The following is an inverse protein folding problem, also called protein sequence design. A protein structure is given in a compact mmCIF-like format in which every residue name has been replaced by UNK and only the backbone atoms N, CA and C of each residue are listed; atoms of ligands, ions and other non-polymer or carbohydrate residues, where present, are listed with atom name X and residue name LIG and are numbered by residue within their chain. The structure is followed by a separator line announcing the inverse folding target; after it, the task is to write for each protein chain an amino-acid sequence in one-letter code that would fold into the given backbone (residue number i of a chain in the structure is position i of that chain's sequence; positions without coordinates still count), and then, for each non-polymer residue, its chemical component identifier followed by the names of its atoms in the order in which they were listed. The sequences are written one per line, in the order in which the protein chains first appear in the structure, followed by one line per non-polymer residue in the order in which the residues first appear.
data_IF_392168264574
#
_entry.id   IF_392168264574
#
_cell.length_a   1.000
_cell.length_b   1.000
_cell.length_c   1.000
_cell.angle_alpha   90.00
_cell.angle_beta   90.00
_cell.angle_gamma   90.00
#
_symmetry.space_group_name_H-M   'P 1'
#
loop_
_entity.id
_entity.type
_entity.pdbx_description
1 polymer ?
#
# COMPACT_ATOMS: atom_id res chain seq x y z
N UNK A 1 -16.86 -8.76 -3.63
CA UNK A 1 -17.47 -9.75 -4.33
C UNK A 1 -16.30 -10.51 -3.28
N UNK A 2 -16.84 -12.08 -3.85
CA UNK A 2 -16.23 -13.08 -3.51
C UNK A 2 -15.83 -13.65 -4.76
N UNK A 3 -14.86 -15.26 -5.12
CA UNK A 3 -14.95 -16.03 -5.74
C UNK A 3 -15.70 -16.77 -6.17
N UNK A 4 -16.17 -18.24 -6.67
CA UNK A 4 -16.54 -19.46 -6.41
C UNK A 4 -16.48 -19.98 -5.28
N UNK A 5 -15.21 -19.67 -4.66
CA UNK A 5 -14.56 -20.70 -3.16
C UNK A 5 -14.35 -19.78 -2.32
N UNK A 6 -15.27 -18.74 -2.24
CA UNK A 6 -15.47 -17.09 -0.90
C UNK A 6 -14.42 -16.79 -0.67
N UNK A 7 -13.34 -16.93 -1.73
CA UNK A 7 -12.36 -16.20 -1.64
C UNK A 7 -12.44 -14.47 -1.69
N UNK A 8 -12.01 -13.38 -1.27
CA UNK A 8 -12.13 -12.27 -1.80
C UNK A 8 -11.85 -11.53 -3.23
N UNK A 9 -12.72 -10.84 -4.41
CA UNK A 9 -11.90 -10.47 -5.35
C UNK A 9 -11.28 -9.14 -4.66
N UNK A 10 -10.31 -8.73 -5.29
CA UNK A 10 -9.12 -8.11 -5.04
C UNK A 10 -8.40 -7.52 -6.41
N UNK A 11 -8.76 -6.15 -6.62
CA UNK A 11 -8.24 -5.29 -8.16
C UNK A 11 -6.98 -4.68 -7.57
N UNK A 12 -5.69 -5.21 -8.59
CA UNK A 12 -4.42 -4.61 -8.41
C UNK A 12 -4.53 -3.11 -9.89
N UNK A 13 -4.12 -2.48 -9.08
CA UNK A 13 -3.32 -1.76 -10.10
C UNK A 13 -1.33 -1.41 -10.12
N UNK A 14 -1.12 -1.51 -11.38
CA UNK A 14 0.61 -1.88 -11.43
C UNK A 14 0.94 -0.26 -11.95
N UNK A 15 2.33 0.39 -11.49
CA UNK A 15 3.25 1.16 -12.18
C UNK A 15 3.41 0.62 -13.40
N UNK A 16 4.68 1.54 -13.80
CA UNK A 16 5.26 0.92 -15.18
C UNK A 16 6.16 0.10 -14.85
N UNK A 17 7.10 0.21 -13.66
CA UNK A 17 7.63 -1.03 -13.02
C UNK A 17 7.09 -2.36 -12.37
N UNK A 18 6.06 -2.16 -12.76
CA UNK A 18 5.29 -3.27 -12.24
C UNK A 18 4.98 -3.68 -10.70
N UNK A 19 4.80 -2.36 -9.95
CA UNK A 19 4.73 -2.18 -8.24
C UNK A 19 3.43 -2.41 -8.66
N UNK A 20 2.73 -2.72 -7.63
CA UNK A 20 1.16 -2.57 -7.16
C UNK A 20 1.08 -0.74 -6.84
N UNK A 21 0.46 0.07 -6.98
CA UNK A 21 0.39 1.30 -6.59
C UNK A 21 -0.72 1.50 -5.68
N UNK A 22 -2.15 0.37 -6.13
CA UNK A 22 -3.49 0.63 -5.92
C UNK A 22 -3.75 -0.83 -5.90
N UNK A 23 -4.67 -1.30 -4.36
CA UNK A 23 -5.11 -2.62 -4.40
C UNK A 23 -6.78 -2.11 -3.64
N UNK A 24 -7.23 -2.77 -4.57
CA UNK A 24 -9.34 -2.25 -3.84
C UNK A 24 -9.40 -3.77 -3.80
N UNK A 25 -10.28 -3.50 -2.41
CA UNK A 25 -10.99 -4.58 -1.83
C UNK A 25 -12.06 -5.19 -2.00
N UNK A 26 -12.77 -6.00 -2.12
CA UNK A 26 -13.86 -6.81 -2.23
C UNK A 26 -15.11 -5.73 -1.67
N UNK A 27 -14.81 -4.59 -0.85
CA UNK A 27 -15.57 -3.60 -0.41
C UNK A 27 -15.75 -2.45 -0.99
N UNK A 28 -14.83 -2.49 -2.05
CA UNK A 28 -14.43 -0.86 -2.62
C UNK A 28 -13.69 0.00 -2.23
N UNK A 29 -13.62 -0.51 -0.79
CA UNK A 29 -12.48 0.43 -0.10
C UNK A 29 -10.76 -0.07 -0.69
N UNK A 30 -10.03 0.81 -0.44
CA UNK A 30 -8.64 0.64 -1.10
C UNK A 30 -7.68 0.94 -0.57
N UNK A 31 -6.36 0.43 -0.69
CA UNK A 31 -4.75 0.84 -0.21
C UNK A 31 -3.86 1.52 -1.09
N UNK A 32 -3.69 2.18 -1.22
CA UNK A 32 -2.56 3.10 -1.95
C UNK A 32 -1.15 2.44 -1.52
N UNK A 33 -0.04 2.60 -2.64
CA UNK A 33 1.33 1.69 -2.26
C UNK A 33 2.29 3.09 -3.31
N UNK A 34 3.33 3.32 -2.12
CA UNK A 34 4.30 4.08 -2.93
C UNK A 34 5.71 3.90 -2.40
N UNK A 35 6.52 3.67 -3.44
CA UNK A 35 8.11 2.78 -3.12
C UNK A 35 8.95 3.64 -3.52
N UNK A 36 9.95 3.99 -2.78
CA UNK A 36 11.24 4.46 -2.97
C UNK A 36 12.52 4.02 -3.20
N UNK A 37 13.53 4.64 -2.90
CA UNK A 37 15.23 4.02 -3.14
C UNK A 37 15.19 3.46 -4.95
N UNK A 38 16.39 3.30 -5.33
CA UNK A 38 16.72 3.06 -6.49
C UNK A 38 16.90 1.77 -6.42
N UNK A 39 16.44 0.55 -7.76
CA UNK A 39 17.05 -0.94 -7.55
C UNK A 39 16.03 -1.81 -7.29
N UNK A 40 15.88 -3.07 -7.39
CA UNK A 40 15.01 -4.10 -6.99
C UNK A 40 15.76 -4.83 -6.00
N UNK A 41 15.41 -5.03 -4.80
CA UNK A 41 13.69 -4.56 -4.07
C UNK A 41 14.16 -3.26 -4.25
N UNK A 42 13.00 -2.43 -3.74
CA UNK A 42 13.23 -0.92 -3.59
C UNK A 42 13.02 -1.11 -1.84
N UNK A 43 14.20 -0.24 -1.27
CA UNK A 43 14.37 0.08 0.05
C UNK A 43 13.19 0.37 1.34
N UNK A 44 12.50 1.33 0.46
CA UNK A 44 11.05 1.85 1.08
C UNK A 44 10.07 1.81 0.41
N UNK A 45 8.98 1.89 1.12
CA UNK A 45 7.42 1.92 0.79
C UNK A 45 7.08 2.95 1.84
N UNK A 46 5.28 3.03 1.51
CA UNK A 46 4.45 4.03 2.26
C UNK A 46 3.43 3.08 1.91
N UNK A 47 2.26 2.67 2.55
CA UNK A 47 1.14 2.37 2.67
C UNK A 47 0.18 3.35 3.40
N UNK A 48 -0.94 3.84 2.67
CA UNK A 48 -2.30 4.49 2.75
C UNK A 48 -3.14 3.18 2.95
N UNK A 49 -3.94 3.18 3.92
CA UNK A 49 -4.88 2.25 4.04
C UNK A 49 -5.89 2.94 3.90
N UNK A 50 -7.42 2.41 3.48
CA UNK A 50 -8.67 2.86 3.45
C UNK A 50 -9.19 3.46 4.28
N UNK A 51 -9.12 3.85 5.30
CA UNK A 51 -9.32 4.95 6.17
C UNK A 51 -8.42 6.15 6.33
N UNK A 52 -7.10 5.81 5.66
CA UNK A 52 -6.30 7.51 4.90
C UNK A 52 -4.77 7.38 6.24
N UNK A 53 -4.75 5.93 6.70
CA UNK A 53 -3.73 5.87 8.17
C UNK A 53 -2.46 5.21 7.15
N UNK A 54 -1.56 6.09 7.08
CA UNK A 54 -0.17 6.11 6.58
C UNK A 54 0.93 5.18 7.40
N UNK A 55 1.57 4.44 7.02
CA UNK A 55 2.30 3.29 7.68
C UNK A 55 3.38 3.26 6.94
N UNK A 56 5.14 3.02 7.06
CA UNK A 56 6.27 3.41 6.78
C UNK A 56 6.65 2.23 6.54
N UNK A 57 7.28 1.63 5.90
CA UNK A 57 8.15 0.65 5.37
C UNK A 57 9.92 0.86 5.08
N UNK A 58 10.72 -0.25 5.76
CA UNK A 58 12.00 0.27 5.49
C UNK A 58 12.50 -1.38 5.10
N UNK A 59 12.77 -1.26 4.62
CA UNK A 59 13.53 -3.46 3.88
C UNK A 59 14.82 -2.81 4.16
N UNK A 60 15.45 -4.14 4.55
CA UNK A 60 17.22 -4.28 5.12
C UNK A 60 17.34 -5.51 5.11
N UNK A 61 18.31 -6.15 4.80
CA UNK A 61 18.61 -7.78 4.97
C UNK A 61 18.13 -8.71 5.56
N UNK A 62 18.00 -8.10 6.86
CA UNK A 62 17.89 -8.19 8.02
C UNK A 62 16.24 -8.75 8.02
N UNK A 63 15.26 -8.09 7.51
CA UNK A 63 13.75 -7.74 7.44
C UNK A 63 13.18 -6.80 7.05
N UNK A 64 12.33 -6.20 7.55
CA UNK A 64 11.92 -4.87 7.52
C UNK A 64 11.61 -4.39 8.94
N UNK A 65 11.59 -2.81 8.96
CA UNK A 65 10.93 -2.48 9.94
C UNK A 65 9.71 -1.37 9.28
N UNK A 66 8.90 -1.44 10.43
CA UNK A 66 7.45 -0.96 10.27
C UNK A 66 7.31 0.45 10.76
N UNK A 67 6.45 1.83 10.95
CA UNK A 67 6.11 2.62 11.87
C UNK A 67 4.74 1.75 12.48
N UNK A 68 4.30 2.82 13.72
CA UNK A 68 2.85 2.83 13.96
C UNK A 68 2.51 3.22 12.42
N UNK A 69 0.78 3.39 12.73
CA UNK A 69 -0.15 3.87 11.66
C UNK A 69 -0.04 4.98 12.22
N UNK A 70 0.04 6.09 11.42
CA UNK A 70 -0.43 7.75 11.98
C UNK A 70 -1.30 8.07 10.97
N UNK A 71 -2.31 8.89 11.89
CA UNK A 71 -3.36 9.37 11.44
C UNK A 71 -3.19 10.14 9.85
N UNK A 72 -4.20 10.44 8.27
CA UNK A 72 -3.74 10.97 7.77
C UNK A 72 -3.43 12.35 7.99
N UNK A 73 -2.34 13.56 7.71
CA UNK A 73 -2.21 14.37 7.93
C UNK A 73 -3.74 15.11 7.21
N UNK A 74 -4.04 15.86 7.72
CA UNK A 74 -5.27 16.80 7.42
C UNK A 74 -4.93 17.04 6.35
N UNK A 75 -5.57 17.21 5.17
CA UNK A 75 -5.54 18.37 3.83
C UNK A 75 -5.75 19.44 4.44
N UNK A 76 -4.99 20.20 4.31
CA UNK A 76 -5.29 22.04 4.83
C UNK A 76 -5.35 22.04 3.31
N UNK A 77 -6.84 22.25 3.24
CA UNK A 77 -7.35 22.47 1.70
C UNK A 77 -7.01 24.15 1.80
N UNK A 78 -6.02 24.39 0.77
CA UNK A 78 -5.79 26.02 0.88
C UNK A 78 -7.08 26.25 -0.87
#
# INVERSE_FOLDING_TARGET
MFDSNGQPIITNIFSPDGFVIRQTLSDRRSFMYSYEGSGRPRTRSVVTDPEGYVTHFVFTPDGYHRSLPERPALAVKR
#
